data_IF_295498538785
#
_entry.id   IF_295498538785
#
_cell.length_a   1.000
_cell.length_b   1.000
_cell.length_c   1.000
_cell.angle_alpha   90.00
_cell.angle_beta   90.00
_cell.angle_gamma   90.00
#
_symmetry.space_group_name_H-M   'P 1'
#
loop_
_entity.id
_entity.type
_entity.pdbx_description
1 polymer ?
#
# COMPACT_ATOMS: atom_id res chain seq x y z
N UNK A 1 6.60 -4.49 -27.12
CA UNK A 1 8.02 -4.03 -27.25
C UNK A 1 9.06 -4.00 -26.16
N UNK A 2 8.48 -2.52 -25.87
CA UNK A 2 9.25 -2.04 -25.00
C UNK A 2 9.50 -2.38 -23.33
N UNK A 3 8.79 -3.51 -23.06
CA UNK A 3 8.42 -3.58 -21.62
C UNK A 3 10.01 -4.88 -22.11
N UNK A 4 10.14 -5.87 -23.13
CA UNK A 4 11.00 -6.81 -23.16
C UNK A 4 11.93 -6.17 -23.39
N UNK A 5 12.55 -4.91 -24.02
CA UNK A 5 13.81 -4.05 -24.05
C UNK A 5 14.37 -3.79 -22.31
N UNK A 6 13.21 -3.55 -22.07
CA UNK A 6 13.77 -3.07 -20.56
C UNK A 6 13.78 -4.28 -19.53
N UNK A 7 13.44 -5.39 -20.05
CA UNK A 7 13.83 -6.63 -18.67
C UNK A 7 14.82 -7.41 -19.63
N UNK A 8 15.66 -7.00 -20.72
CA UNK A 8 16.96 -7.46 -20.86
C UNK A 8 18.04 -6.14 -20.27
N UNK A 9 17.88 -5.68 -19.76
CA UNK A 9 18.66 -4.54 -18.98
C UNK A 9 19.06 -4.59 -17.84
N UNK A 10 20.04 -4.73 -17.08
CA UNK A 10 20.65 -5.46 -15.85
C UNK A 10 20.04 -4.07 -14.61
N UNK A 11 18.90 -4.43 -14.69
CA UNK A 11 17.54 -3.80 -13.44
C UNK A 11 16.94 -5.11 -12.53
N UNK A 12 17.11 -4.76 -11.44
CA UNK A 12 16.22 -5.26 -10.41
C UNK A 12 14.83 -4.98 -10.38
N UNK A 13 13.61 -5.90 -10.54
CA UNK A 13 12.52 -5.29 -9.53
C UNK A 13 11.53 -5.61 -10.41
N UNK A 14 10.05 -5.71 -9.85
CA UNK A 14 8.84 -5.77 -10.81
C UNK A 14 8.47 -4.42 -11.58
N UNK A 15 8.79 -4.42 -12.63
CA UNK A 15 8.14 -2.56 -13.25
C UNK A 15 7.13 -2.82 -14.42
N UNK A 16 6.13 -1.46 -14.33
CA UNK A 16 5.36 -1.67 -15.63
C UNK A 16 6.13 -0.51 -16.27
N UNK A 17 6.03 -1.14 -17.56
CA UNK A 17 6.17 -0.35 -18.20
C UNK A 17 5.25 0.13 -19.49
N UNK A 18 4.64 1.27 -19.54
CA UNK A 18 3.85 1.48 -20.49
C UNK A 18 3.81 3.12 -20.81
N UNK A 19 3.49 3.24 -22.26
CA UNK A 19 3.81 4.50 -22.94
C UNK A 19 5.24 5.49 -22.70
N UNK A 20 6.05 4.68 -22.66
CA UNK A 20 6.87 5.19 -22.55
C UNK A 20 8.05 5.36 -20.95
N UNK A 21 7.06 5.25 -20.47
CA UNK A 21 7.27 5.61 -18.76
C UNK A 21 7.66 3.97 -18.18
N UNK A 22 8.90 3.88 -16.98
CA UNK A 22 8.76 2.44 -16.31
C UNK A 22 8.74 2.96 -14.99
N UNK A 23 7.72 2.48 -14.69
CA UNK A 23 7.37 2.57 -13.13
C UNK A 23 7.64 1.58 -12.28
N UNK A 24 7.75 1.90 -10.98
CA UNK A 24 7.77 0.89 -10.14
C UNK A 24 6.93 0.08 -9.39
N UNK A 25 6.29 -1.47 -9.92
CA UNK A 25 5.33 -1.78 -10.40
C UNK A 25 4.33 -1.61 -8.71
N UNK A 26 5.29 -1.76 -7.37
CA UNK A 26 4.50 -1.58 -5.98
C UNK A 26 3.74 -0.05 -6.18
N UNK A 27 4.62 0.65 -6.90
CA UNK A 27 4.18 2.18 -6.72
C UNK A 27 3.08 2.71 -7.84
N UNK A 28 2.75 1.69 -8.91
CA UNK A 28 1.62 2.23 -9.98
C UNK A 28 0.58 2.31 -9.90
N UNK A 29 0.02 2.64 -10.66
CA UNK A 29 -1.45 3.01 -10.45
C UNK A 29 -2.24 3.35 -11.67
N UNK A 30 -3.39 2.89 -11.56
CA UNK A 30 -3.97 3.25 -13.54
C UNK A 30 -4.74 4.39 -13.07
N UNK A 31 -4.56 5.76 -14.06
CA UNK A 31 -5.34 7.28 -13.56
C UNK A 31 -6.33 7.15 -14.92
N UNK A 32 -6.27 6.59 -16.00
CA UNK A 32 -7.40 6.52 -16.48
C UNK A 32 -7.89 4.85 -17.13
N UNK A 33 -8.68 5.20 -17.47
CA UNK A 33 -9.39 3.91 -18.18
C UNK A 33 -9.02 4.03 -19.87
N UNK A 34 -8.83 5.65 -20.49
CA UNK A 34 -9.64 5.54 -22.09
C UNK A 34 -8.14 6.66 -22.25
N UNK A 35 -7.16 7.18 -21.64
CA UNK A 35 -5.59 7.67 -22.21
C UNK A 35 -5.13 6.87 -22.66
N UNK A 36 -3.82 6.75 -23.40
CA UNK A 36 -2.64 6.37 -23.72
C UNK A 36 -1.84 5.84 -22.78
N UNK A 37 -1.58 7.36 -21.94
CA UNK A 37 -0.32 7.20 -20.67
C UNK A 37 -1.72 7.15 -19.26
N UNK A 38 -1.97 5.77 -19.24
CA UNK A 38 -3.17 5.76 -18.76
C UNK A 38 -2.47 4.99 -17.19
N UNK A 39 -1.10 5.08 -16.99
CA UNK A 39 -0.65 4.38 -15.98
C UNK A 39 0.22 5.23 -14.94
N UNK A 40 0.26 5.86 -13.77
CA UNK A 40 1.61 6.57 -12.93
C UNK A 40 1.91 6.28 -11.99
N UNK A 41 3.00 7.11 -11.56
CA UNK A 41 3.56 6.41 -10.72
C UNK A 41 2.72 7.34 -9.10
N UNK A 42 2.59 6.38 -7.85
CA UNK A 42 2.00 7.56 -6.32
C UNK A 42 3.08 7.34 -5.73
N UNK A 43 2.74 8.77 -4.83
CA UNK A 43 4.44 9.24 -3.76
C UNK A 43 6.18 8.49 -4.35
N UNK A 44 5.97 8.31 -5.74
CA UNK A 44 7.46 8.37 -6.01
C UNK A 44 7.40 8.46 -7.15
N UNK A 45 9.12 8.46 -7.95
CA UNK A 45 8.86 9.20 -9.18
C UNK A 45 9.12 8.25 -10.25
N UNK A 46 9.62 8.27 -11.31
CA UNK A 46 9.97 7.19 -12.50
C UNK A 46 10.97 6.88 -12.09
N UNK A 47 11.09 5.52 -12.75
CA UNK A 47 12.25 4.54 -12.20
C UNK A 47 12.80 4.95 -14.04
N UNK A 48 12.56 5.43 -14.94
CA UNK A 48 13.17 5.42 -15.85
C UNK A 48 11.92 5.97 -17.25
N UNK A 49 13.02 6.39 -18.38
CA UNK A 49 11.91 6.00 -19.60
C UNK A 49 12.62 5.62 -20.54
N UNK A 50 11.70 5.20 -21.73
CA UNK A 50 11.51 4.42 -22.93
C UNK A 50 11.47 5.39 -23.78
N UNK A 51 12.79 5.57 -24.53
CA UNK A 51 12.61 6.78 -25.78
C UNK A 51 13.70 6.05 -27.30
N UNK A 52 14.23 6.69 -27.99
CA UNK A 52 15.13 6.00 -28.21
C UNK A 52 16.24 5.02 -27.92
N UNK A 53 16.61 5.66 -26.89
CA UNK A 53 17.12 5.06 -25.67
C UNK A 53 16.92 4.47 -24.35
N UNK A 54 16.82 4.27 -23.50
CA UNK A 54 16.61 3.66 -22.16
C UNK A 54 17.10 4.38 -21.44
N UNK A 55 16.50 5.36 -19.98
CA UNK A 55 17.32 6.45 -19.42
C UNK A 55 16.26 5.53 -18.03
N UNK A 56 17.38 5.17 -17.14
CA UNK A 56 17.10 4.97 -15.63
C UNK A 56 17.00 6.10 -14.62
N UNK A 57 16.44 6.26 -13.46
CA UNK A 57 16.40 7.26 -12.33
C UNK A 57 17.50 6.32 -11.87
N UNK A 58 18.58 7.18 -11.00
CA UNK A 58 19.54 6.72 -9.53
C UNK A 58 18.98 5.78 -8.61
N UNK A 59 17.07 5.46 -8.12
CA UNK A 59 16.25 4.53 -7.71
C UNK A 59 16.14 3.66 -8.52
N UNK A 60 16.39 3.34 -9.76
CA UNK A 60 16.45 1.95 -10.16
C UNK A 60 17.62 1.34 -9.78
N UNK A 61 17.40 -0.12 -9.09
CA UNK A 61 18.31 -1.20 -8.61
C UNK A 61 18.58 -1.93 -9.47
N UNK A 62 20.19 -2.01 -9.75
CA UNK A 62 20.83 -3.71 -10.74
C UNK A 62 20.39 -4.68 -10.09
N UNK A 63 20.46 -5.25 -10.64
CA UNK A 63 20.36 -7.15 -10.51
C UNK A 63 21.57 -7.52 -9.43
N UNK A 64 21.28 -8.26 -8.71
CA UNK A 64 22.41 -8.48 -7.61
C UNK A 64 22.49 -10.13 -7.44
N UNK A 65 23.35 -11.05 -6.99
CA UNK A 65 23.50 -12.67 -7.00
C UNK A 65 22.97 -13.19 -6.22
N UNK A 66 22.20 -12.24 -5.26
CA UNK A 66 21.61 -13.19 -4.24
C UNK A 66 20.63 -14.02 -4.64
N UNK A 67 20.20 -15.29 -4.04
CA UNK A 67 19.72 -16.22 -4.77
C UNK A 67 17.93 -15.75 -4.55
N UNK A 68 17.05 -16.03 -5.51
CA UNK A 68 15.81 -16.08 -5.42
C UNK A 68 15.20 -16.49 -4.01
N UNK A 69 14.34 -15.44 -3.34
CA UNK A 69 13.63 -15.93 -2.34
C UNK A 69 12.57 -16.32 -2.27
N UNK A 70 11.40 -17.34 -2.90
CA UNK A 70 10.41 -17.45 -3.22
C UNK A 70 9.12 -17.79 -2.33
N UNK A 71 8.35 -16.85 -1.45
CA UNK A 71 7.70 -16.71 -0.82
C UNK A 71 6.18 -16.49 -1.28
N UNK A 72 5.67 -17.58 -1.71
CA UNK A 72 4.19 -17.62 -2.52
C UNK A 72 3.06 -17.65 -1.82
N UNK A 73 2.04 -17.44 -2.29
CA UNK A 73 0.66 -17.09 -2.01
C UNK A 73 -0.16 -16.03 -1.41
N UNK A 74 -1.05 -15.67 -0.69
CA UNK A 74 -1.93 -14.92 -0.33
C UNK A 74 -3.43 -15.67 0.54
N UNK A 75 -3.52 -14.56 1.61
CA UNK A 75 -4.86 -14.29 2.24
C UNK A 75 -5.83 -13.77 1.36
N UNK A 76 -6.83 -14.43 0.92
CA UNK A 76 -7.65 -13.26 0.32
C UNK A 76 -9.06 -13.01 1.14
N UNK A 77 -9.03 -13.30 1.89
CA UNK A 77 -10.15 -13.07 3.21
C UNK A 77 -9.92 -11.12 4.10
N UNK A 78 -10.04 -10.47 3.01
CA UNK A 78 -9.51 -9.16 3.52
C UNK A 78 -11.05 -8.40 3.39
N UNK A 79 -11.18 -7.75 3.88
CA UNK A 79 -12.18 -6.66 3.74
C UNK A 79 -12.03 -4.98 3.16
N UNK A 80 -12.29 -4.59 2.09
CA UNK A 80 -11.57 -2.77 1.80
C UNK A 80 -12.86 -2.06 2.18
N UNK A 81 -13.25 -0.90 2.71
CA UNK A 81 -14.02 -0.60 3.06
C UNK A 81 -13.39 1.28 3.00
N UNK A 82 -14.63 1.66 2.32
CA UNK A 82 -14.32 3.42 2.37
C UNK A 82 -15.35 3.91 3.13
N UNK A 83 -14.31 4.84 3.86
CA UNK A 83 -14.89 6.04 5.04
C UNK A 83 -15.80 6.54 4.43
N UNK A 84 -16.82 6.99 4.31
CA UNK A 84 -17.90 8.72 4.04
C UNK A 84 -18.88 8.90 5.34
N UNK A 85 -18.85 10.38 5.05
CA UNK A 85 -20.35 10.81 5.95
C UNK A 85 -21.25 9.82 6.02
N UNK A 86 -21.80 9.31 7.03
CA UNK A 86 -22.90 8.30 7.01
C UNK A 86 -22.79 7.07 6.91
N UNK A 87 -21.29 6.86 6.79
CA UNK A 87 -21.36 5.13 6.50
C UNK A 87 -20.64 4.55 7.98
N UNK A 88 -22.28 3.70 8.52
CA UNK A 88 -22.23 2.98 9.03
C UNK A 88 -21.26 2.24 10.39
N UNK A 89 -20.89 2.50 11.50
CA UNK A 89 -19.90 1.63 11.87
C UNK A 89 -20.17 0.31 11.97
N UNK A 90 -21.74 -0.48 12.06
CA UNK A 90 -22.48 -1.75 11.98
C UNK A 90 -22.06 -2.21 10.92
N UNK A 91 -21.51 -1.95 9.56
CA UNK A 91 -21.05 -2.68 8.60
C UNK A 91 -19.86 -3.51 9.00
N UNK A 92 -19.02 -2.31 9.39
CA UNK A 92 -17.63 -3.02 10.04
C UNK A 92 -17.77 -4.30 11.35
N UNK A 93 -18.73 -4.01 12.13
CA UNK A 93 -18.97 -4.98 13.01
C UNK A 93 -20.03 -6.65 12.13
N UNK A 94 -20.74 -6.48 11.55
CA UNK A 94 -21.09 -7.50 11.05
C UNK A 94 -20.37 -8.35 10.11
N UNK A 95 -19.27 -7.43 9.49
CA UNK A 95 -18.28 -8.07 8.63
C UNK A 95 -17.47 -9.08 9.73
N UNK A 96 -16.96 -8.13 10.53
CA UNK A 96 -15.80 -9.02 11.75
C UNK A 96 -16.50 -9.89 12.64
N UNK A 97 -18.09 -10.05 12.93
CA UNK A 97 -18.32 -10.93 13.44
C UNK A 97 -18.97 -12.16 12.58
N UNK A 98 -19.24 -11.87 11.05
CA UNK A 98 -19.32 -13.10 10.34
C UNK A 98 -18.10 -13.64 10.57
N UNK A 99 -17.00 -13.92 10.33
CA UNK A 99 -15.62 -14.27 10.85
C UNK A 99 -14.80 -14.93 9.78
N UNK A 100 -15.55 -13.70 8.71
CA UNK A 100 -14.97 -14.15 7.04
C UNK A 100 -13.94 -13.84 6.41
N UNK A 101 -13.43 -12.89 7.39
CA UNK A 101 -12.28 -12.08 7.07
C UNK A 101 -11.33 -12.00 8.34
N UNK A 102 -9.84 -11.59 7.72
CA UNK A 102 -8.69 -11.62 8.35
C UNK A 102 -7.99 -10.36 8.52
N UNK A 103 -8.50 -9.68 7.50
CA UNK A 103 -7.76 -8.14 7.60
C UNK A 103 -8.46 -7.29 6.81
N UNK A 104 -8.67 -6.15 7.29
CA UNK A 104 -9.73 -4.57 6.32
C UNK A 104 -8.17 -3.66 6.47
N UNK A 105 -8.80 -3.12 5.26
CA UNK A 105 -8.24 -1.60 5.00
C UNK A 105 -9.25 -0.87 5.18
N UNK A 106 -9.25 0.13 5.46
CA UNK A 106 -10.03 1.50 5.76
C UNK A 106 -9.53 2.65 4.75
N UNK A 107 -10.23 3.47 4.18
CA UNK A 107 -9.62 4.62 3.63
C UNK A 107 -10.20 5.09 3.77
N UNK A 108 -9.43 6.52 4.83
CA UNK A 108 -9.82 7.60 5.97
C UNK A 108 -9.39 8.32 5.31
N UNK A 109 -10.08 9.87 5.88
CA UNK A 109 -10.42 11.18 4.91
C UNK A 109 -8.82 11.71 5.41
N UNK A 110 -8.49 12.13 4.10
CA UNK A 110 -7.39 13.26 4.29
C UNK A 110 -5.79 12.60 4.49
N UNK A 111 -5.48 12.72 5.71
CA UNK A 111 -3.70 11.88 6.01
C UNK A 111 -4.35 10.71 7.23
N UNK A 112 -5.35 10.06 6.70
CA UNK A 112 -5.80 9.05 7.91
C UNK A 112 -6.48 9.14 8.73
N UNK A 113 -7.50 10.21 8.90
CA UNK A 113 -8.27 10.62 9.71
C UNK A 113 -9.33 10.16 9.65
N UNK A 114 -9.88 9.40 10.67
CA UNK A 114 -11.05 8.60 11.18
C UNK A 114 -12.04 9.27 11.80
N UNK A 115 -13.32 8.84 12.35
CA UNK A 115 -14.20 9.60 13.13
C UNK A 115 -14.26 8.60 14.35
N UNK A 116 -14.06 9.05 15.72
CA UNK A 116 -14.35 8.32 17.00
C UNK A 116 -15.53 7.09 16.96
N UNK A 117 -16.57 7.28 15.81
CA UNK A 117 -17.28 6.20 16.11
C UNK A 117 -17.01 4.98 15.71
N UNK A 118 -15.72 4.90 14.84
CA UNK A 118 -15.54 4.02 14.24
C UNK A 118 -14.34 2.96 15.25
N UNK A 119 -13.91 3.39 16.34
CA UNK A 119 -12.80 3.22 17.58
C UNK A 119 -13.56 1.92 17.72
N UNK A 120 -14.49 1.58 18.49
CA UNK A 120 -15.06 0.56 18.93
C UNK A 120 -14.84 -0.63 18.16
N UNK A 121 -15.36 -0.36 16.87
CA UNK A 121 -15.27 -1.63 15.93
C UNK A 121 -14.02 -2.08 15.33
N UNK A 122 -13.07 -1.19 15.49
CA UNK A 122 -11.50 -1.48 14.92
C UNK A 122 -11.19 -2.32 16.34
N UNK A 123 -11.02 -1.89 17.48
CA UNK A 123 -10.74 -2.53 18.49
C UNK A 123 -11.65 -4.28 18.61
N UNK A 124 -12.94 -3.99 18.45
CA UNK A 124 -13.31 -5.55 18.36
C UNK A 124 -12.61 -6.31 17.20
N UNK A 125 -12.27 -5.75 15.92
CA UNK A 125 -11.05 -6.23 14.82
C UNK A 125 -10.00 -6.60 15.41
N UNK A 126 -8.95 -5.72 15.72
CA UNK A 126 -7.83 -6.09 16.64
C UNK A 126 -8.42 -7.12 17.77
N UNK A 127 -8.91 -6.95 18.73
CA UNK A 127 -8.83 -8.08 19.57
C UNK A 127 -9.50 -9.35 19.02
N UNK A 128 -10.03 -9.48 17.96
CA UNK A 128 -10.73 -11.11 17.11
C UNK A 128 -9.51 -11.31 16.80
N UNK A 129 -8.07 -10.43 16.90
CA UNK A 129 -6.94 -10.94 15.57
C UNK A 129 -6.80 -10.91 13.94
N UNK A 130 -7.92 -9.75 13.76
CA UNK A 130 -7.81 -8.97 12.12
C UNK A 130 -7.08 -7.65 12.39
N UNK A 131 -5.97 -7.92 11.24
CA UNK A 131 -5.32 -7.30 10.78
C UNK A 131 -6.03 -5.79 10.55
N UNK A 132 -5.75 -4.53 11.25
CA UNK A 132 -6.42 -3.48 10.43
C UNK A 132 -5.44 -2.43 10.03
N UNK A 133 -5.86 -2.07 8.50
CA UNK A 133 -4.88 -0.74 8.22
C UNK A 133 -5.45 0.19 7.67
N UNK A 134 -5.09 1.69 7.97
CA UNK A 134 -5.71 2.96 7.61
C UNK A 134 -4.79 3.50 6.52
N UNK A 135 -5.21 3.59 5.63
CA UNK A 135 -4.99 5.13 4.53
C UNK A 135 -5.67 6.05 4.21
N UNK A 136 -5.26 6.37 3.31
CA UNK A 136 -5.87 7.71 2.57
C UNK A 136 -7.05 7.71 1.60
N UNK A 137 -7.70 8.17 1.20
CA UNK A 137 -8.79 8.20 0.24
C UNK A 137 -7.55 9.24 -1.08
N UNK A 138 -7.08 10.33 -0.61
CA UNK A 138 -6.28 10.87 -1.53
C UNK A 138 -5.16 9.75 -2.21
N UNK A 139 -5.66 10.41 -3.70
CA UNK A 139 -4.46 9.25 -4.62
C UNK A 139 -2.81 9.47 -4.31
N UNK A 140 -2.48 11.13 -4.26
CA UNK A 140 -1.15 11.29 -3.31
C UNK A 140 -0.95 11.41 -1.49
N UNK A 141 0.13 11.38 -1.46
CA UNK A 141 0.35 11.84 0.18
C UNK A 141 0.46 10.22 0.65
N UNK A 142 0.68 10.60 2.32
CA UNK A 142 0.68 9.95 3.40
C UNK A 142 -0.12 9.99 4.48
N UNK A 143 -0.70 9.00 5.01
CA UNK A 143 -0.93 9.04 6.73
C UNK A 143 -0.31 9.77 7.47
N UNK A 144 -0.89 10.05 8.07
CA UNK A 144 -0.23 11.06 9.50
C UNK A 144 -0.92 11.35 10.61
N UNK A 145 -1.18 9.76 11.03
CA UNK A 145 -2.29 9.62 12.04
C UNK A 145 -1.91 10.07 13.78
N UNK A 146 -0.62 10.48 14.28
CA UNK A 146 -0.17 11.01 15.09
C UNK A 146 -0.70 12.14 15.09
N UNK A 147 -1.21 12.82 14.32
CA UNK A 147 -1.29 14.30 14.26
C UNK A 147 -2.77 14.48 15.26
N UNK A 148 -3.38 13.26 14.89
CA UNK A 148 -4.73 13.67 15.39
C UNK A 148 -5.02 12.88 16.62
N UNK A 149 -6.08 13.05 17.35
CA UNK A 149 -6.30 12.25 18.62
C UNK A 149 -7.20 11.49 18.77
N UNK A 150 -7.38 11.22 17.80
CA UNK A 150 -8.78 9.77 17.21
C UNK A 150 -7.23 8.46 16.38
N UNK A 151 -6.68 9.39 15.78
CA UNK A 151 -5.48 8.81 14.89
C UNK A 151 -4.76 8.22 15.46
N UNK A 152 -4.33 8.60 17.50
CA UNK A 152 -3.26 8.17 18.54
C UNK A 152 -4.16 6.97 19.15
N UNK A 153 -5.62 6.97 19.29
CA UNK A 153 -6.06 6.44 19.54
C UNK A 153 -6.35 4.76 18.86
N UNK A 154 -6.94 5.15 17.60
CA UNK A 154 -6.69 4.58 16.70
C UNK A 154 -4.95 3.37 16.75
N UNK A 155 -4.40 4.07 16.60
CA UNK A 155 -2.59 3.40 16.88
C UNK A 155 -2.79 3.08 18.31
N UNK A 156 -3.16 2.98 19.06
CA UNK A 156 -3.04 2.57 20.65
C UNK A 156 -3.48 1.54 20.54
N UNK A 157 -4.91 1.10 19.67
CA UNK A 157 -5.94 0.15 19.13
C UNK A 157 -5.29 -0.82 18.31
N UNK A 158 -4.06 -1.01 17.99
CA UNK A 158 -3.16 -1.82 17.34
C UNK A 158 -3.61 -1.70 15.31
N UNK A 159 -4.21 -0.58 15.01
CA UNK A 159 -3.99 -0.20 13.74
C UNK A 159 -2.76 -0.13 13.03
N UNK A 160 -2.51 -0.85 11.95
CA UNK A 160 -1.39 -0.46 11.27
C UNK A 160 -1.44 1.28 10.06
N UNK A 161 -0.23 1.63 10.23
CA UNK A 161 -0.36 2.84 9.61
C UNK A 161 -0.20 2.94 7.65
N UNK A 162 -0.52 2.97 7.20
CA UNK A 162 -0.01 2.29 5.54
C UNK A 162 1.12 3.38 5.16
N UNK A 163 1.14 4.55 5.84
CA UNK A 163 2.07 5.85 5.17
C UNK A 163 1.89 6.09 3.75
N UNK A 164 2.39 6.18 2.77
CA UNK A 164 2.61 6.14 1.53
C UNK A 164 2.77 5.45 0.78
N UNK A 165 1.83 4.39 0.93
CA UNK A 165 1.81 2.98 0.30
C UNK A 165 0.74 3.42 -0.37
N UNK A 166 1.03 2.68 -2.48
CA UNK A 166 -0.47 2.93 -3.50
C UNK A 166 -1.19 2.17 -2.52
N UNK A 167 -2.71 2.21 -2.88
CA UNK A 167 -4.07 1.16 -2.03
C UNK A 167 -4.11 -0.11 -2.92
N UNK A 168 -3.42 -0.12 -4.35
CA UNK A 168 -2.93 -1.73 -4.71
C UNK A 168 -2.05 -2.65 -3.77
N UNK A 169 -0.70 -1.67 -3.34
CA UNK A 169 0.46 -2.29 -2.73
C UNK A 169 -0.12 -2.49 -0.83
N UNK A 170 -1.01 -1.79 -0.83
CA UNK A 170 -1.61 -1.73 0.69
C UNK A 170 -2.07 -3.58 0.70
N UNK A 171 -3.65 -3.67 -0.41
CA UNK A 171 -3.68 -4.88 -0.36
C UNK A 171 -3.47 -5.80 -0.85
N UNK A 172 -2.44 -6.06 -1.53
CA UNK A 172 -1.59 -6.94 -2.08
C UNK A 172 -0.11 -7.57 -0.89
N UNK A 173 0.19 -6.86 -0.11
CA UNK A 173 1.30 -6.85 0.87
C UNK A 173 0.24 -6.97 1.82
N UNK A 174 -1.10 -6.93 2.75
CA UNK A 174 -1.42 -7.27 3.67
C UNK A 174 -2.28 -8.41 2.87
N UNK A 175 -2.58 -8.91 2.16
CA UNK A 175 -2.67 -10.84 1.74
C UNK A 175 -1.61 -11.25 2.17
N UNK A 176 -0.46 -10.87 1.26
CA UNK A 176 0.75 -11.74 1.23
C UNK A 176 1.38 -12.10 2.99
N UNK A 177 1.20 -10.79 3.59
CA UNK A 177 1.60 -11.04 5.50
C UNK A 177 0.91 -11.87 5.91
N UNK A 178 -0.67 -11.94 6.29
CA UNK A 178 -1.80 -12.77 6.25
C UNK A 178 -1.20 -13.98 6.35
N UNK A 179 -1.09 -14.12 4.91
CA UNK A 179 -0.50 -15.89 4.70
C UNK A 179 0.50 -16.43 5.08
N UNK A 180 1.41 -15.48 5.78
CA UNK A 180 2.40 -16.10 6.83
C UNK A 180 2.67 -16.30 8.32
N UNK A 181 1.35 -15.26 8.49
CA UNK A 181 1.30 -15.27 9.75
C UNK A 181 0.05 -14.51 10.51
N UNK A 182 -0.32 -15.17 11.95
CA UNK A 182 -1.64 -14.87 12.48
C UNK A 182 -1.13 -13.50 13.40
N UNK A 183 0.34 -13.79 13.56
CA UNK A 183 0.56 -12.26 14.93
C UNK A 183 0.20 -11.04 14.24
N UNK A 184 -0.45 -10.64 14.93
CA UNK A 184 -0.96 -8.93 14.62
C UNK A 184 0.61 -7.88 14.73
N UNK A 185 1.71 -8.10 15.55
CA UNK A 185 2.71 -7.25 15.76
C UNK A 185 3.76 -7.87 14.50
N UNK A 186 3.50 -9.18 14.33
CA UNK A 186 4.31 -9.53 12.78
C UNK A 186 3.65 -9.09 10.96
N UNK A 187 2.49 -8.90 11.36
CA UNK A 187 1.98 -8.37 10.41
C UNK A 187 2.10 -7.13 10.20
N UNK A 188 2.37 -6.30 11.29
CA UNK A 188 2.70 -4.83 11.16
C UNK A 188 4.29 -4.74 10.93
N UNK A 189 5.27 -5.82 11.78
CA UNK A 189 6.61 -5.62 10.96
C UNK A 189 6.37 -5.91 9.44
N UNK A 190 6.10 -6.71 8.75
CA UNK A 190 5.81 -6.95 7.79
C UNK A 190 5.44 -5.81 7.16
N UNK A 191 4.28 -5.35 7.22
CA UNK A 191 3.52 -3.78 6.12
C UNK A 191 4.60 -2.48 6.60
N UNK A 192 5.48 -2.84 7.51
CA UNK A 192 6.49 -0.99 7.44
C UNK A 192 8.05 -1.80 7.12
N UNK A 193 7.76 -2.89 6.84
CA UNK A 193 9.35 -3.28 6.26
C UNK A 193 9.08 -2.72 4.48
N UNK A 194 10.22 -2.11 3.81
CA UNK A 194 10.53 -1.93 2.74
C UNK A 194 11.02 -2.55 2.08
N UNK A 195 10.13 -3.43 1.08
CA UNK A 195 10.97 -4.58 0.23
C UNK A 195 11.37 -3.98 -1.51
N UNK A 196 10.52 -3.33 -2.09
CA UNK A 196 10.98 -2.87 -3.23
C UNK A 196 11.06 -1.50 -3.07
N UNK A 197 10.73 -0.50 -2.10
CA UNK A 197 10.63 0.72 -2.41
C UNK A 197 9.16 1.35 -2.45
N UNK A 198 8.22 0.09 -2.08
CA UNK A 198 6.66 0.58 -1.64
C UNK A 198 6.12 1.57 -0.35
N UNK A 199 7.22 1.56 0.55
CA UNK A 199 6.80 1.93 1.51
C UNK A 199 7.92 3.27 2.37
N UNK A 200 7.70 4.60 2.65
CA UNK A 200 8.32 5.42 3.28
C UNK A 200 8.14 5.86 4.65
N UNK A 201 8.29 5.30 5.44
CA UNK A 201 7.83 5.29 7.18
C UNK A 201 8.26 6.28 7.45
N UNK A 202 9.66 7.44 7.19
CA UNK A 202 9.97 8.54 7.46
C UNK A 202 9.34 9.87 7.31
N UNK A 203 8.07 9.51 6.23
CA UNK A 203 7.15 10.61 6.17
C UNK A 203 7.80 11.38 4.97
N UNK A 204 9.35 11.25 4.48
CA UNK A 204 9.22 11.92 3.52
C UNK A 204 9.09 11.71 2.07
N UNK A 205 8.24 12.41 1.32
CA UNK A 205 7.43 12.24 -0.10
C UNK A 205 8.98 12.41 -0.91
N UNK A 206 9.08 11.16 -1.41
CA UNK A 206 9.72 11.13 -2.45
C UNK A 206 9.58 12.13 -4.03
N UNK A 207 10.15 12.76 -4.07
CA UNK A 207 10.13 13.57 -5.29
C UNK A 207 9.19 15.51 -5.34
N UNK A 208 9.31 15.89 -3.76
CA UNK A 208 8.97 16.87 -3.35
C UNK A 208 10.05 17.65 -3.99
N UNK A 209 9.96 18.27 -5.54
CA UNK A 209 10.75 19.59 -5.93
C UNK A 209 11.30 20.64 -4.80
N UNK A 210 12.31 20.24 -4.08
CA UNK A 210 13.10 21.80 -3.03
C UNK A 210 13.03 22.86 -4.06
#
# INVERSE_FOLDING_TARGET
VNAVRVATLDRAGVMLVFDGDIILGARSHKLSESKLDAFGPINWGLLGEVRIDIRFSDSAKARHDRPLQFQPGFESRIGVYTLFPGFPPSELVANIERGNIRGMVLNAYGSGNISYIYLDAIRLATDKGIAVVVTTQCLEGATLMHLYDVGRQALNSGVIQAYDMSKECIITKLMWALKRTSNLDEIQKIMHTNYTGEINVEGKLYGAKT
#
